data_IF_440403928013
#
_entry.id   IF_440403928013
#
_cell.length_a   1.000
_cell.length_b   1.000
_cell.length_c   1.000
_cell.angle_alpha   90.00
_cell.angle_beta   90.00
_cell.angle_gamma   90.00
#
_symmetry.space_group_name_H-M   'P 1'
#
loop_
_entity.id
_entity.type
_entity.pdbx_description
1 polymer ?
#
# COMPACT_ATOMS: atom_id res chain seq x y z
N UNK A 1 14.51 -8.75 7.75
CA UNK A 1 14.16 -7.78 7.54
C UNK A 1 12.78 -8.27 6.89
N UNK A 2 11.12 -7.52 6.90
CA UNK A 2 10.02 -8.38 5.66
C UNK A 2 9.55 -7.51 4.88
N UNK A 3 9.44 -7.12 3.60
CA UNK A 3 9.13 -6.46 2.54
C UNK A 3 7.58 -6.79 2.00
N UNK A 4 6.56 -6.48 2.53
CA UNK A 4 5.39 -6.35 1.61
C UNK A 4 4.94 -5.56 0.41
N UNK A 5 4.99 -5.90 -1.01
CA UNK A 5 4.20 -5.48 -1.78
C UNK A 5 2.96 -5.36 -2.53
N UNK A 6 2.19 -4.51 -2.07
CA UNK A 6 0.47 -4.61 -1.95
C UNK A 6 0.35 -3.47 -3.82
N UNK A 7 -0.04 -4.38 -4.89
CA UNK A 7 -0.16 -4.15 -5.98
C UNK A 7 -1.53 -4.03 -6.14
N UNK A 8 -2.40 -2.87 -6.64
CA UNK A 8 -3.76 -1.98 -6.35
C UNK A 8 -4.18 -2.24 -7.83
N UNK A 9 -3.08 -2.17 -8.65
CA UNK A 9 -3.44 -2.56 -10.39
C UNK A 9 -4.46 -3.90 -10.72
N UNK A 10 -4.99 -3.66 -11.54
CA UNK A 10 -5.96 -5.36 -12.29
C UNK A 10 -5.12 -5.59 -12.77
N UNK A 11 -4.04 -5.37 -13.63
CA UNK A 11 -3.62 -5.59 -14.71
C UNK A 11 -1.97 -6.21 -14.23
N UNK A 12 -2.09 -7.52 -13.85
CA UNK A 12 -0.88 -8.11 -14.49
C UNK A 12 0.36 -7.97 -15.44
N UNK A 13 1.43 -7.87 -15.12
CA UNK A 13 2.71 -7.36 -15.85
C UNK A 13 2.67 -6.07 -16.18
N UNK A 14 1.63 -5.55 -15.75
CA UNK A 14 1.43 -3.87 -15.86
C UNK A 14 2.56 -3.01 -15.23
N UNK A 15 2.76 -1.55 -15.34
CA UNK A 15 3.38 -0.64 -15.17
C UNK A 15 3.50 -0.94 -13.69
N UNK A 16 2.46 -0.93 -12.75
CA UNK A 16 2.31 -0.74 -10.90
C UNK A 16 3.04 -1.79 -10.86
N UNK A 17 2.81 -3.13 -11.21
CA UNK A 17 3.11 -4.31 -10.97
C UNK A 17 4.71 -5.03 -11.03
N UNK A 18 5.15 -4.11 -11.88
CA UNK A 18 6.68 -4.12 -12.31
C UNK A 18 7.25 -3.64 -11.50
N UNK A 19 6.99 -2.02 -11.57
CA UNK A 19 7.57 -1.07 -10.67
C UNK A 19 7.42 -2.10 -9.28
N UNK A 20 6.31 -2.21 -8.65
CA UNK A 20 6.31 -2.94 -7.00
C UNK A 20 7.56 -4.40 -7.02
N UNK A 21 7.32 -5.26 -8.07
CA UNK A 21 8.29 -6.20 -8.23
C UNK A 21 9.81 -6.19 -8.09
N UNK A 22 9.92 -4.51 -8.71
CA UNK A 22 11.35 -4.36 -9.12
C UNK A 22 12.03 -3.96 -7.70
N UNK A 23 11.10 -3.18 -7.30
CA UNK A 23 11.39 -2.92 -5.16
C UNK A 23 11.89 -4.13 -4.64
N UNK A 24 10.57 -5.35 -4.73
CA UNK A 24 10.94 -6.19 -3.85
C UNK A 24 11.93 -6.95 -4.28
N UNK A 25 12.23 -6.98 -5.26
CA UNK A 25 13.92 -7.56 -5.81
C UNK A 25 14.55 -6.89 -5.50
N UNK A 26 15.12 -5.79 -5.34
CA UNK A 26 15.88 -4.73 -4.77
C UNK A 26 16.07 -5.33 -3.19
N UNK A 27 15.17 -5.24 -2.38
CA UNK A 27 15.08 -5.69 -1.27
C UNK A 27 15.55 -7.13 -0.99
N UNK A 28 15.16 -8.55 -1.64
CA UNK A 28 15.41 -9.59 -1.87
C UNK A 28 17.17 -9.64 -1.98
N UNK A 29 17.51 -8.88 -2.91
CA UNK A 29 19.07 -8.62 -3.07
C UNK A 29 20.05 -8.59 -1.72
N UNK A 30 18.96 -7.95 -1.08
CA UNK A 30 19.84 -7.74 0.56
C UNK A 30 19.74 -8.53 1.66
N UNK A 31 18.78 -10.02 1.36
CA UNK A 31 18.32 -10.91 1.78
C UNK A 31 17.01 -10.71 2.66
N UNK A 32 16.26 -9.82 2.50
CA UNK A 32 14.93 -9.77 3.38
C UNK A 32 14.00 -10.48 2.56
N UNK A 33 13.31 -10.70 3.40
CA UNK A 33 11.64 -11.76 3.02
C UNK A 33 10.69 -10.98 2.29
N UNK A 34 10.38 -11.28 1.16
CA UNK A 34 9.44 -10.73 0.29
C UNK A 34 8.10 -11.60 0.46
N UNK A 35 6.74 -10.41 0.48
CA UNK A 35 5.62 -11.22 -0.19
C UNK A 35 4.84 -9.85 -0.84
N UNK A 36 4.23 -10.37 -2.14
CA UNK A 36 3.49 -9.50 -3.05
C UNK A 36 2.12 -10.59 -2.85
N UNK A 37 1.23 -8.78 -2.89
CA UNK A 37 -0.15 -9.43 -2.59
C UNK A 37 -0.79 -8.34 -4.02
N UNK A 38 -1.70 -8.99 -5.19
CA UNK A 38 -2.13 -8.57 -5.63
C UNK A 38 -3.73 -8.57 -5.57
N UNK A 39 -4.45 -6.99 -5.26
CA UNK A 39 -5.23 -6.99 -4.86
C UNK A 39 -6.14 -7.05 -6.02
N UNK A 40 -6.60 -7.56 -6.95
CA UNK A 40 -7.50 -7.93 -8.68
C UNK A 40 -7.60 -9.37 -7.92
N UNK A 41 -8.86 -9.83 -8.10
CA UNK A 41 -9.44 -11.20 -7.65
C UNK A 41 -9.58 -11.27 -5.56
N UNK A 42 -9.32 -10.10 -4.96
CA UNK A 42 -9.31 -10.32 -3.87
C UNK A 42 -10.81 -10.14 -3.18
N UNK A 43 -11.51 -11.15 -2.39
CA UNK A 43 -12.81 -10.53 -2.00
C UNK A 43 -13.11 -9.96 -0.50
N UNK A 44 -13.28 -8.25 -1.06
CA UNK A 44 -12.90 -7.09 0.12
C UNK A 44 -14.21 -6.83 -0.18
N UNK A 45 -15.00 -6.94 0.92
CA UNK A 45 -16.06 -5.87 1.00
C UNK A 45 -15.65 -4.33 1.47
N UNK A 46 -16.72 -2.99 1.17
CA UNK A 46 -16.52 -2.20 1.20
C UNK A 46 -16.37 -2.00 2.87
N UNK A 47 -15.99 -0.71 3.81
CA UNK A 47 -15.90 -0.25 4.96
C UNK A 47 -17.56 -0.20 5.32
N UNK A 48 -17.90 -0.36 6.36
CA UNK A 48 -19.44 0.00 6.97
C UNK A 48 -19.63 0.56 7.66
N UNK A 49 -18.41 0.91 8.26
CA UNK A 49 -18.03 2.49 9.07
C UNK A 49 -18.72 1.98 10.72
N UNK A 50 -19.09 0.74 10.93
CA UNK A 50 -19.53 -0.30 12.03
C UNK A 50 -19.28 0.28 13.51
N UNK A 51 -18.29 1.49 13.65
CA UNK A 51 -18.03 1.72 14.64
C UNK A 51 -17.75 0.85 16.00
N UNK A 52 -17.30 -0.32 15.99
CA UNK A 52 -17.37 -1.49 16.62
C UNK A 52 -15.61 -2.23 16.45
N UNK A 53 -14.74 -1.97 17.91
CA UNK A 53 -13.97 -2.72 18.03
C UNK A 53 -13.52 -4.22 18.26
N UNK A 54 -13.74 -5.36 17.32
CA UNK A 54 -13.77 -6.73 17.53
C UNK A 54 -12.42 -7.24 18.28
N UNK A 55 -11.43 -6.75 18.80
CA UNK A 55 -10.23 -7.06 19.61
C UNK A 55 -10.26 -8.67 19.81
N UNK A 56 -9.72 -8.97 19.81
CA UNK A 56 -8.53 -8.61 18.32
C UNK A 56 -8.70 -8.95 17.22
N UNK A 57 -9.11 -8.89 17.03
CA UNK A 57 -9.44 -8.99 15.18
C UNK A 57 -9.64 -7.44 14.58
N UNK A 58 -9.37 -7.05 14.07
CA UNK A 58 -9.36 -5.92 13.33
C UNK A 58 -10.62 -5.83 12.69
N UNK A 59 -11.57 -6.57 12.48
CA UNK A 59 -12.60 -5.86 11.57
C UNK A 59 -13.33 -7.09 11.77
N UNK A 60 -14.91 -6.56 12.21
CA UNK A 60 -15.92 -7.91 12.05
C UNK A 60 -16.22 -8.41 10.76
N UNK A 61 -16.08 -8.34 9.57
CA UNK A 61 -15.84 -8.68 8.55
C UNK A 61 -15.14 -9.90 8.35
N UNK A 62 -15.29 -10.91 7.67
CA UNK A 62 -14.67 -12.61 6.90
C UNK A 62 -14.25 -12.44 5.74
N UNK A 63 -13.14 -11.68 4.94
CA UNK A 63 -12.83 -11.41 4.06
C UNK A 63 -11.77 -11.78 3.69
N UNK A 64 -10.91 -11.47 2.74
CA UNK A 64 -9.42 -11.36 2.24
C UNK A 64 -8.66 -10.44 2.84
N UNK A 65 -9.62 -8.84 3.75
CA UNK A 65 -8.75 -8.37 3.76
C UNK A 65 -7.86 -8.45 5.34
N UNK A 66 -8.27 -10.25 6.12
CA UNK A 66 -7.35 -10.53 6.86
C UNK A 66 -6.04 -10.87 6.54
N UNK A 67 -5.96 -10.95 5.54
CA UNK A 67 -4.48 -11.01 4.31
C UNK A 67 -3.42 -9.99 4.68
N UNK A 68 -4.70 -8.90 4.36
CA UNK A 68 -3.75 -7.46 4.40
C UNK A 68 -3.46 -7.34 5.36
N UNK A 69 -4.22 -7.14 7.06
CA UNK A 69 -3.50 -6.95 8.39
C UNK A 69 -2.73 -7.85 8.70
N UNK A 70 -2.82 -9.47 7.95
CA UNK A 70 -1.58 -9.86 9.09
C UNK A 70 -0.41 -9.40 8.16
N UNK A 71 -0.57 -9.06 6.97
CA UNK A 71 0.58 -8.39 6.13
C UNK A 71 1.07 -7.13 6.69
N UNK A 72 0.18 -6.45 7.07
CA UNK A 72 0.24 -5.08 7.51
C UNK A 72 1.09 -5.05 8.96
N UNK A 73 0.65 -6.18 9.67
CA UNK A 73 1.05 -6.49 11.14
C UNK A 73 2.51 -6.79 11.01
N UNK A 74 2.92 -8.21 10.19
CA UNK A 74 4.29 -9.06 10.09
C UNK A 74 5.13 -8.04 9.43
N UNK A 75 5.07 -7.09 8.56
CA UNK A 75 5.96 -6.42 7.92
C UNK A 75 6.69 -5.21 8.23
N UNK A 76 7.83 -5.61 8.33
CA UNK A 76 8.77 -3.84 8.55
C UNK A 76 8.54 -2.39 7.50
N UNK A 77 8.39 -3.35 6.36
CA UNK A 77 8.02 -1.88 4.79
C UNK A 77 7.05 -2.46 4.22
N UNK A 78 6.31 -1.61 3.90
CA UNK A 78 5.10 -1.62 2.55
C UNK A 78 5.60 -0.95 1.75
N UNK A 79 5.43 -1.32 0.29
CA UNK A 79 5.51 -1.29 -0.72
C UNK A 79 4.27 -0.91 -1.57
N UNK A 80 3.23 -0.16 -1.60
CA UNK A 80 2.14 0.62 -2.09
C UNK A 80 1.69 0.82 -3.80
N UNK A 81 1.35 -0.24 -4.72
CA UNK A 81 1.41 0.60 -5.92
C UNK A 81 0.07 0.57 -6.44
N UNK A 82 -0.19 1.79 -6.96
CA UNK A 82 -1.82 1.98 -7.80
C UNK A 82 -1.74 2.51 -8.67
N UNK A 83 -2.59 2.68 -9.74
CA UNK A 83 -3.19 3.16 -10.84
C UNK A 83 -3.34 4.39 -10.59
N UNK A 84 -3.29 5.66 -11.24
CA UNK A 84 -4.28 6.84 -11.15
C UNK A 84 -5.58 6.51 -12.13
N UNK A 85 -6.69 6.23 -11.24
CA UNK A 85 -7.72 6.64 -11.81
C UNK A 85 -8.51 7.60 -11.26
N UNK A 86 -9.19 8.49 -12.42
CA UNK A 86 -9.88 9.54 -11.86
C UNK A 86 -9.19 10.40 -10.96
N UNK A 87 -7.71 10.76 -11.02
CA UNK A 87 -6.84 11.53 -10.03
C UNK A 87 -6.58 11.01 -8.26
N UNK A 88 -7.22 9.49 -8.14
CA UNK A 88 -7.37 8.85 -7.26
C UNK A 88 -6.84 7.53 -6.89
N UNK A 89 -6.67 6.62 -6.23
CA UNK A 89 -6.02 5.01 -6.32
C UNK A 89 -7.19 4.58 -7.22
N UNK A 90 -6.85 3.45 -7.52
CA UNK A 90 -8.16 1.86 -7.89
C UNK A 90 -9.14 1.85 -6.99
N UNK A 91 -10.48 1.42 -6.95
CA UNK A 91 -11.03 0.93 -6.44
C UNK A 91 -10.81 -0.13 -5.33
N UNK A 92 -9.87 -1.26 -5.73
CA UNK A 92 -8.91 -2.27 -5.25
C UNK A 92 -8.34 -1.51 -4.08
N UNK A 93 -7.42 -0.71 -4.45
CA UNK A 93 -6.63 -0.08 -3.71
C UNK A 93 -7.74 1.24 -2.33
N UNK A 94 -8.46 1.58 -2.68
CA UNK A 94 -9.65 2.20 -1.62
C UNK A 94 -10.40 1.44 -1.50
N UNK A 95 -10.95 0.17 -1.69
CA UNK A 95 -11.50 -0.89 -0.37
C UNK A 95 -10.32 -0.92 0.96
N UNK A 96 -8.73 -1.29 0.52
CA UNK A 96 -8.06 -1.58 1.27
C UNK A 96 -7.86 -0.85 2.51
N UNK A 97 -7.89 0.80 1.90
CA UNK A 97 -7.47 2.31 2.42
C UNK A 97 -8.74 1.87 3.09
N UNK A 98 -9.90 1.97 3.01
CA UNK A 98 -11.39 2.54 3.96
C UNK A 98 -11.44 1.01 4.95
N UNK A 99 -10.90 0.29 4.35
CA UNK A 99 -10.72 -0.85 5.78
C UNK A 99 -10.15 -1.01 6.77
N UNK A 100 -8.94 -0.16 6.30
CA UNK A 100 -7.86 0.25 7.32
C UNK A 100 -8.36 1.28 8.18
N UNK A 101 -9.73 1.82 8.67
CA UNK A 101 -9.99 2.81 9.33
C UNK A 101 -10.22 2.39 10.92
N UNK A 102 -10.25 1.13 10.86
CA UNK A 102 -10.26 -0.24 12.06
C UNK A 102 -9.00 0.26 12.64
N UNK A 103 -8.03 0.52 12.26
CA UNK A 103 -6.51 0.45 12.87
C UNK A 103 -6.41 1.47 13.88
N UNK A 104 -7.33 2.58 13.99
CA UNK A 104 -7.11 3.78 15.15
C UNK A 104 -8.78 3.60 15.90
N UNK A 105 -9.15 2.63 15.98
CA UNK A 105 -10.56 2.88 16.94
C UNK A 105 -10.67 3.26 17.67
N UNK A 106 -11.87 4.56 17.96
CA UNK A 106 -12.41 5.37 18.33
C UNK A 106 -12.63 4.73 20.01
N UNK A 107 -12.06 4.59 20.90
CA UNK A 107 -12.45 3.62 22.17
C UNK A 107 -12.01 5.19 23.48
N UNK A 108 -13.02 4.75 24.13
CA UNK A 108 -12.84 4.75 26.21
C UNK A 108 -11.87 4.55 26.68
N UNK A 109 -10.83 5.25 27.04
CA UNK A 109 -9.71 5.12 27.87
C UNK A 109 -10.05 5.03 28.89
N UNK A 110 -9.49 4.33 30.52
CA UNK A 110 -9.71 3.94 31.73
C UNK A 110 -9.62 5.39 32.48
N UNK A 111 -9.42 6.13 31.77
CA UNK A 111 -9.61 7.71 32.90
C UNK A 111 -11.13 8.08 32.33
N UNK A 112 -11.70 7.74 31.54
CA UNK A 112 -13.24 8.09 30.96
C UNK A 112 -13.53 9.11 30.13
N UNK A 113 -12.01 9.33 29.19
CA UNK A 113 -11.68 9.97 28.40
C UNK A 113 -11.83 9.22 27.29
N UNK A 114 -12.27 10.04 25.91
CA UNK A 114 -12.76 9.14 24.41
C UNK A 114 -11.25 9.68 23.51
N UNK A 115 -11.16 9.16 22.90
CA UNK A 115 -9.77 8.97 21.85
C UNK A 115 -9.11 7.90 20.79
N UNK A 116 -8.64 8.15 19.92
CA UNK A 116 -8.45 7.19 18.87
C UNK A 116 -7.25 6.62 19.63
N UNK A 117 -7.26 5.57 19.25
CA UNK A 117 -5.87 4.18 19.52
C UNK A 117 -5.50 3.35 18.48
N UNK A 118 -3.87 4.35 18.48
CA UNK A 118 -3.22 3.25 17.11
C UNK A 118 -3.15 1.69 17.42
N UNK A 119 -3.97 0.87 16.67
CA UNK A 119 -3.41 -0.52 17.42
C UNK A 119 -2.25 -1.03 16.78
N UNK A 120 -1.65 -0.67 15.08
CA UNK A 120 -0.28 -0.91 15.03
C UNK A 120 1.03 -0.40 15.36
N UNK A 121 1.39 -0.39 16.33
CA UNK A 121 2.05 0.13 17.38
C UNK A 121 3.76 0.02 17.06
N UNK A 122 4.04 -0.98 15.84
CA UNK A 122 5.69 -0.79 14.84
C UNK A 122 5.42 0.33 14.42
N UNK A 123 6.64 1.21 13.89
CA UNK A 123 6.21 2.07 12.99
C UNK A 123 7.11 1.45 11.87
N UNK A 124 6.49 1.51 10.58
CA UNK A 124 6.97 0.99 9.33
C UNK A 124 7.20 2.22 8.36
N UNK A 125 8.59 1.26 7.38
CA UNK A 125 8.81 2.60 6.26
C UNK A 125 7.62 1.83 4.87
N UNK A 126 7.13 2.81 4.48
CA UNK A 126 6.45 3.26 3.29
C UNK A 126 7.07 3.77 2.25
N UNK A 127 7.34 2.60 0.85
CA UNK A 127 7.14 3.08 -0.48
C UNK A 127 5.76 3.18 -1.48
N UNK A 128 5.27 4.47 -2.08
CA UNK A 128 4.44 4.67 -2.92
C UNK A 128 4.78 4.74 -4.37
N UNK A 129 4.52 3.85 -5.23
CA UNK A 129 4.16 3.96 -6.17
C UNK A 129 2.96 4.44 -7.27
N UNK A 130 2.78 5.27 -7.70
CA UNK A 130 1.94 5.73 -8.34
C UNK A 130 2.15 5.75 -10.26
N UNK A 131 1.20 4.84 -11.34
CA UNK A 131 1.24 5.46 -12.24
C UNK A 131 0.07 6.21 -13.06
N UNK A 132 0.23 6.66 -13.77
CA UNK A 132 -0.77 7.61 -14.40
C UNK A 132 -0.79 7.69 -16.10
N UNK A 133 -1.48 7.92 -17.01
CA UNK A 133 -1.34 8.47 -18.05
C UNK A 133 -0.79 10.07 -18.05
N UNK A 134 -0.33 10.37 -19.08
CA UNK A 134 0.67 11.49 -19.38
C UNK A 134 0.16 12.59 -19.11
N UNK A 135 -1.08 13.13 -18.84
CA UNK A 135 -1.85 14.16 -18.72
C UNK A 135 -2.73 14.07 -17.55
N UNK A 136 -2.28 13.18 -16.53
CA UNK A 136 -3.11 12.91 -15.33
C UNK A 136 -2.04 13.86 -14.17
N UNK A 137 -2.77 13.83 -13.24
CA UNK A 137 -2.35 14.78 -11.86
C UNK A 137 -1.70 13.74 -10.91
N UNK A 138 -0.84 14.24 -9.77
CA UNK A 138 -0.91 12.62 -9.07
C UNK A 138 -1.03 13.60 -7.12
N UNK A 139 -1.50 15.09 -7.73
CA UNK A 139 -1.43 15.20 -5.92
C UNK A 139 -2.61 14.62 -5.35
N UNK A 140 -4.08 14.44 -5.81
CA UNK A 140 -5.04 13.77 -5.23
C UNK A 140 -4.53 12.16 -4.51
N UNK A 141 -3.68 11.35 -5.54
CA UNK A 141 -3.98 10.22 -5.11
C UNK A 141 -2.47 9.84 -4.15
N UNK A 142 -1.14 11.53 -3.71
CA UNK A 142 -0.43 11.37 -3.15
C UNK A 142 -0.98 11.66 -1.43
N UNK A 143 -2.34 12.68 -1.78
CA UNK A 143 -3.29 13.32 -0.41
C UNK A 143 -3.20 11.93 0.48
N UNK A 144 -4.11 10.86 -0.54
CA UNK A 144 -4.94 9.55 -0.17
C UNK A 144 -4.10 8.88 0.28
N UNK A 145 -3.12 8.45 -0.23
CA UNK A 145 -2.21 7.45 0.30
C UNK A 145 -1.16 7.99 1.72
N UNK A 146 -0.71 9.05 1.52
CA UNK A 146 0.01 9.85 2.41
C UNK A 146 -1.04 9.59 3.86
N UNK A 147 -2.35 9.66 4.11
CA UNK A 147 -3.50 9.87 4.60
C UNK A 147 -3.48 8.56 5.10
N UNK A 148 -3.54 7.53 4.49
CA UNK A 148 -3.79 6.25 4.95
C UNK A 148 -2.66 5.68 5.65
N UNK A 149 -1.48 5.97 5.09
CA UNK A 149 0.08 5.66 5.67
C UNK A 149 0.41 6.46 7.38
N UNK A 150 0.05 7.41 7.14
CA UNK A 150 0.18 8.65 8.85
C UNK A 150 -1.26 7.31 9.00
N UNK A 151 -2.40 7.07 9.07
CA UNK A 151 -3.11 6.07 10.26
C UNK A 151 -2.28 4.83 10.11
N UNK A 152 -2.10 4.09 9.30
CA UNK A 152 -1.61 3.03 9.79
C UNK A 152 -0.19 2.80 9.98
N UNK A 153 0.36 4.04 10.57
CA UNK A 153 1.93 4.27 11.55
C UNK A 153 3.17 3.84 10.31
N UNK A 154 2.66 4.29 8.76
CA UNK A 154 3.52 4.29 8.00
C UNK A 154 4.38 5.25 7.49
N UNK A 155 5.67 5.48 8.14
CA UNK A 155 5.98 6.57 7.36
C UNK A 155 6.65 6.48 5.82
N UNK A 156 6.11 7.42 5.01
CA UNK A 156 6.50 7.86 3.29
C UNK A 156 8.38 8.15 3.52
N UNK A 157 9.16 7.02 2.95
CA UNK A 157 10.12 7.39 2.74
C UNK A 157 10.63 7.27 1.18
N UNK A 158 10.03 7.00 0.57
CA UNK A 158 10.06 7.22 -1.37
C UNK A 158 8.43 7.02 -2.09
N UNK A 159 8.72 7.94 -3.12
CA UNK A 159 7.70 7.87 -4.17
C UNK A 159 8.09 7.83 -5.61
N UNK A 160 7.38 6.73 -5.60
CA UNK A 160 7.77 6.65 -7.82
C UNK A 160 6.48 7.08 -8.58
N UNK A 161 6.69 8.31 -8.90
CA UNK A 161 5.45 8.61 -9.78
C UNK A 161 6.01 8.25 -11.28
N UNK A 162 5.13 7.66 -11.82
CA UNK A 162 5.43 7.08 -13.53
C UNK A 162 4.09 7.79 -14.37
N UNK A 163 4.56 8.64 -15.33
CA UNK A 163 3.60 9.28 -16.14
C UNK A 163 3.74 8.55 -17.72
N UNK A 164 2.80 7.67 -18.24
CA UNK A 164 3.24 7.58 -19.37
C UNK A 164 2.08 8.03 -20.60
N UNK A 165 2.42 7.67 -22.07
CA UNK A 165 1.42 7.99 -23.15
C UNK A 165 1.54 6.21 -24.26
N UNK A 166 2.21 5.88 -23.47
CA UNK A 166 2.42 3.99 -24.13
C UNK A 166 1.17 3.53 -24.01
N UNK A 167 0.54 2.48 -24.95
CA UNK A 167 -0.68 1.56 -24.68
C UNK A 167 0.04 0.24 -24.68
N UNK A 168 0.87 0.22 -24.62
CA UNK A 168 2.02 -1.57 -24.62
C UNK A 168 2.06 -1.53 -23.26
N UNK A 169 1.71 -2.87 -22.86
CA UNK A 169 1.90 -3.53 -21.80
C UNK A 169 2.63 -3.70 -21.03
N UNK A 170 3.37 -3.17 -19.86
CA UNK A 170 4.26 -2.76 -18.82
C UNK A 170 5.65 -2.06 -19.80
N UNK A 171 5.31 -1.07 -20.42
CA UNK A 171 6.29 0.14 -21.13
C UNK A 171 7.40 0.23 -20.24
N UNK A 172 6.93 0.27 -18.68
CA UNK A 172 7.83 1.14 -17.94
C UNK A 172 9.56 -0.04 -17.91
N UNK A 173 9.56 -1.26 -18.47
CA UNK A 173 10.60 -2.30 -18.98
C UNK A 173 11.68 -1.77 -19.88
N UNK A 174 10.83 -0.38 -20.40
CA UNK A 174 11.89 0.42 -21.14
C UNK A 174 12.92 1.72 -20.69
N UNK A 175 12.03 2.02 -19.64
CA UNK A 175 12.82 3.01 -18.99
C UNK A 175 13.56 2.63 -17.48
N UNK A 176 14.80 2.54 -18.32
CA UNK A 176 15.91 1.26 -17.77
C UNK A 176 16.40 2.58 -16.31
N UNK A 177 16.25 3.81 -16.28
CA UNK A 177 16.33 4.57 -15.36
C UNK A 177 15.29 4.43 -14.21
N UNK A 178 14.19 4.17 -14.33
CA UNK A 178 12.92 4.05 -13.83
C UNK A 178 12.93 2.50 -12.87
N UNK A 179 12.98 1.42 -13.93
CA UNK A 179 13.52 0.28 -12.90
C UNK A 179 14.80 0.46 -12.34
N UNK A 180 15.34 1.04 -12.66
CA UNK A 180 16.95 0.78 -11.52
C UNK A 180 16.98 1.47 -10.44
N UNK A 181 15.86 2.88 -10.24
CA UNK A 181 16.15 3.47 -9.41
C UNK A 181 14.63 2.53 -8.16
N UNK A 182 13.75 2.03 -8.70
CA UNK A 182 12.86 1.05 -8.20
C UNK A 182 14.02 0.06 -7.31
N UNK A 183 14.71 -0.45 -8.38
CA UNK A 183 15.40 -1.71 -7.46
C UNK A 183 16.55 -1.48 -6.15
N UNK A 184 16.94 0.60 -6.24
CA UNK A 184 17.63 0.64 -5.21
C UNK A 184 17.10 1.26 -4.14
N UNK A 185 15.71 1.57 -3.97
CA UNK A 185 14.36 1.81 -3.66
C UNK A 185 14.59 0.68 -2.37
N UNK A 186 14.04 -0.57 -3.39
CA UNK A 186 14.29 -1.89 -2.71
C UNK A 186 16.06 -2.41 -1.96
N UNK A 187 16.33 -2.13 -2.53
CA UNK A 187 17.91 -2.04 -1.70
C UNK A 187 18.11 -1.37 0.20
N UNK A 188 17.78 0.20 -0.28
CA UNK A 188 17.80 1.07 0.38
C UNK A 188 16.93 1.36 1.84
N UNK A 189 15.30 0.56 1.02
CA UNK A 189 14.34 0.54 2.44
C UNK A 189 14.66 -0.99 3.47
N UNK A 190 16.00 -1.75 2.96
CA UNK A 190 15.73 -2.12 4.04
C UNK A 190 17.34 -2.14 5.10
N UNK A 191 17.58 -1.05 4.85
CA UNK A 191 18.80 -0.20 5.71
C UNK A 191 17.95 0.27 6.96
#
# INVERSE_FOLDING_TARGET
MNVCGIVGSPIMKGNVDLLVSQVLKGAESQGAGTQKICLNGMDIMPCQSCGIDPYPRYCLLDDDMEYIYAALESCDSIVLGSPVYFDTVSAQTKLVIDRCNCLMPYIQRPDGTYGFERRMKRRKKGVFIAVAGKDQEFNTIQTTVHGFFQWANIEVVETILYAHDESELGCVRKDKERMNHAFEIGVTITR
#
